data_IF_020113605989
#
_entry.id   IF_020113605989
#
_cell.length_a   1.000
_cell.length_b   1.000
_cell.length_c   1.000
_cell.angle_alpha   90.00
_cell.angle_beta   90.00
_cell.angle_gamma   90.00
#
_symmetry.space_group_name_H-M   'P 1'
#
loop_
_entity.id
_entity.type
_entity.pdbx_description
1 polymer ?
#
# COMPACT_ATOMS: atom_id res chain seq x y z
N UNK A 1 15.49 -31.75 -7.42
CA UNK A 1 16.36 -30.63 -7.56
C UNK A 1 15.62 -28.81 -7.06
N UNK A 2 16.69 -28.25 -6.60
CA UNK A 2 16.23 -27.18 -6.03
C UNK A 2 15.47 -26.10 -6.60
N UNK A 3 14.51 -25.30 -6.30
CA UNK A 3 13.20 -24.44 -7.12
C UNK A 3 14.23 -23.25 -7.27
N UNK A 4 14.92 -22.77 -8.11
CA UNK A 4 15.17 -21.31 -8.69
C UNK A 4 14.14 -20.40 -8.81
N UNK A 5 12.97 -20.89 -8.77
CA UNK A 5 12.23 -19.99 -9.38
C UNK A 5 10.59 -19.84 -8.26
N UNK A 6 10.28 -18.58 -7.96
CA UNK A 6 9.14 -18.29 -6.67
C UNK A 6 8.13 -19.03 -7.42
N UNK A 7 7.81 -19.01 -8.53
CA UNK A 7 6.29 -19.73 -9.42
C UNK A 7 5.71 -17.77 -9.56
N UNK A 8 4.95 -18.00 -10.26
CA UNK A 8 3.83 -17.04 -10.68
C UNK A 8 3.23 -16.37 -9.08
N UNK A 9 3.20 -15.15 -8.97
CA UNK A 9 2.77 -14.65 -7.68
C UNK A 9 1.35 -14.43 -7.51
N UNK A 10 0.77 -14.45 -8.79
CA UNK A 10 -0.88 -14.58 -9.44
C UNK A 10 -1.47 -13.07 -9.99
N UNK A 11 -2.73 -12.83 -10.33
CA UNK A 11 -2.21 -11.44 -11.41
C UNK A 11 -2.96 -10.78 -10.55
N UNK A 12 -3.03 -9.87 -10.36
CA UNK A 12 -4.00 -8.57 -9.37
C UNK A 12 -5.23 -8.20 -9.94
N UNK A 13 -6.26 -8.46 -9.29
CA UNK A 13 -7.53 -8.01 -9.67
C UNK A 13 -7.68 -6.39 -9.70
N UNK A 14 -8.07 -5.85 -10.84
CA UNK A 14 -8.66 -4.35 -10.92
C UNK A 14 -7.29 -4.01 -10.72
N UNK A 15 -5.89 -4.10 -11.38
CA UNK A 15 -4.50 -3.85 -11.24
C UNK A 15 -3.93 -4.22 -12.34
N UNK A 16 -2.46 -3.51 -12.33
CA UNK A 16 -1.42 -3.94 -13.63
C UNK A 16 -0.21 -4.95 -12.60
N UNK A 17 0.31 -5.92 -13.85
CA UNK A 17 1.52 -6.50 -12.55
C UNK A 17 2.43 -5.82 -13.89
N UNK A 18 3.98 -5.97 -13.34
CA UNK A 18 4.77 -5.51 -14.48
C UNK A 18 5.68 -6.16 -13.85
N UNK A 19 6.67 -7.22 -14.89
CA UNK A 19 7.73 -7.61 -14.65
C UNK A 19 7.01 -9.66 -14.79
N UNK A 20 7.94 -10.06 -15.41
CA UNK A 20 7.72 -11.29 -16.64
C UNK A 20 8.26 -12.36 -15.88
N UNK A 21 9.25 -12.18 -15.19
CA UNK A 21 10.22 -13.08 -14.88
C UNK A 21 10.44 -13.51 -13.38
N UNK A 22 10.29 -15.05 -12.67
CA UNK A 22 10.13 -15.47 -11.43
C UNK A 22 11.08 -16.15 -10.83
N UNK A 23 12.68 -15.94 -11.25
CA UNK A 23 13.68 -16.55 -10.93
C UNK A 23 14.16 -15.76 -9.61
N UNK A 24 15.04 -16.26 -9.04
CA UNK A 24 15.84 -15.84 -8.03
C UNK A 24 16.46 -14.38 -8.16
N UNK A 25 15.90 -13.51 -7.37
CA UNK A 25 16.80 -12.27 -7.84
C UNK A 25 15.61 -11.25 -8.67
N UNK A 26 14.75 -11.82 -9.05
CA UNK A 26 13.45 -11.33 -10.07
C UNK A 26 12.30 -10.78 -9.00
N UNK A 27 12.13 -9.19 -9.50
CA UNK A 27 11.04 -8.11 -9.29
C UNK A 27 10.04 -7.72 -10.04
N UNK A 28 8.90 -8.31 -8.69
CA UNK A 28 7.68 -7.87 -9.79
C UNK A 28 6.99 -6.21 -9.04
N UNK A 29 6.19 -5.69 -9.81
CA UNK A 29 5.59 -4.84 -9.35
C UNK A 29 4.34 -4.41 -9.55
N UNK A 30 3.49 -4.19 -8.29
CA UNK A 30 1.93 -4.09 -8.95
C UNK A 30 1.70 -2.51 -8.62
N UNK A 31 0.54 -1.90 -9.23
CA UNK A 31 -0.22 -1.22 -9.52
C UNK A 31 -1.71 -1.31 -9.25
N UNK A 32 -2.63 -0.03 -8.75
CA UNK A 32 -3.76 -0.41 -9.36
C UNK A 32 -4.55 0.22 -10.22
N UNK A 33 -5.66 -0.14 -11.39
CA UNK A 33 -6.46 0.81 -11.79
C UNK A 33 -6.53 1.92 -11.06
N UNK A 34 -6.92 3.44 -12.19
CA UNK A 34 -7.77 4.52 -11.59
C UNK A 34 -9.40 3.35 -10.95
N UNK A 35 -9.73 4.68 -9.90
CA UNK A 35 -10.51 4.64 -8.76
C UNK A 35 -10.17 3.17 -7.63
N UNK A 36 -8.69 2.63 -7.61
CA UNK A 36 -8.64 1.55 -6.56
C UNK A 36 -7.05 2.01 -5.81
N UNK A 37 -7.20 1.60 -4.65
CA UNK A 37 -5.99 2.24 -4.13
C UNK A 37 -5.43 0.53 -3.93
N UNK A 38 -3.85 0.40 -4.06
CA UNK A 38 -2.87 -0.60 -3.22
C UNK A 38 -3.24 -1.38 -1.98
N UNK A 39 -2.98 -1.89 -1.75
CA UNK A 39 -3.13 -2.59 -0.15
C UNK A 39 -2.35 -3.89 -0.69
N UNK A 40 -1.00 -3.50 0.64
CA UNK A 40 0.19 -4.31 0.43
C UNK A 40 1.27 -4.14 0.10
N UNK A 41 2.37 -4.66 -0.75
CA UNK A 41 3.48 -4.04 -0.94
C UNK A 41 3.34 -4.29 -2.30
N UNK A 42 3.52 -2.86 -3.20
CA UNK A 42 3.86 -2.71 -4.69
C UNK A 42 4.70 -3.42 -5.05
N UNK A 43 6.03 -3.84 -4.61
CA UNK A 43 7.25 -4.76 -5.35
C UNK A 43 7.28 -5.99 -4.67
N UNK A 44 7.15 -6.97 -5.30
CA UNK A 44 7.55 -8.32 -4.49
C UNK A 44 8.66 -9.07 -5.27
N UNK A 45 9.82 -9.06 -4.38
CA UNK A 45 11.25 -10.10 -4.87
C UNK A 45 11.40 -11.43 -4.24
N UNK A 46 11.71 -12.07 -5.53
CA UNK A 46 11.95 -13.33 -5.29
C UNK A 46 13.25 -13.55 -4.99
N UNK A 47 13.42 -14.59 -3.38
CA UNK A 47 14.50 -14.35 -2.39
C UNK A 47 14.41 -15.75 -2.33
N UNK A 48 15.91 -16.35 -2.56
CA UNK A 48 16.26 -17.67 -2.18
C UNK A 48 16.09 -17.65 -0.74
N UNK A 49 15.74 -19.12 -0.34
CA UNK A 49 15.48 -20.18 1.18
C UNK A 49 16.46 -20.67 1.12
N UNK A 50 16.66 -20.74 2.45
CA UNK A 50 17.74 -21.84 3.28
C UNK A 50 17.97 -23.06 3.07
N UNK A 51 16.67 -23.91 2.18
CA UNK A 51 16.66 -25.02 2.02
C UNK A 51 16.79 -25.32 0.12
N UNK A 52 17.41 -24.40 -0.31
CA UNK A 52 16.76 -24.65 -1.77
C UNK A 52 15.73 -24.02 -2.16
N UNK A 53 14.77 -23.80 -1.58
CA UNK A 53 13.57 -23.35 -2.31
C UNK A 53 13.68 -21.73 -2.61
N UNK A 54 12.74 -20.99 -3.22
CA UNK A 54 12.55 -19.38 -3.38
C UNK A 54 11.18 -19.69 -3.20
N UNK A 55 10.90 -18.33 -2.70
CA UNK A 55 9.58 -17.63 -2.19
C UNK A 55 9.63 -15.97 -2.26
N UNK A 56 8.59 -15.96 -2.90
CA UNK A 56 8.55 -13.95 -2.42
C UNK A 56 8.60 -13.96 -1.61
N UNK A 57 9.06 -12.63 -1.17
CA UNK A 57 8.91 -11.95 0.31
C UNK A 57 8.02 -11.38 0.86
N UNK A 58 6.65 -10.65 0.19
CA UNK A 58 5.55 -10.61 0.05
C UNK A 58 4.71 -11.59 -0.28
N UNK A 59 3.03 -11.54 -0.04
CA UNK A 59 2.22 -11.85 -0.48
C UNK A 59 1.73 -11.59 -1.90
N UNK A 60 0.42 -11.79 -2.67
CA UNK A 60 0.05 -10.93 -3.85
C UNK A 60 -0.39 -9.46 -3.04
N UNK A 61 -0.39 -8.48 -3.43
CA UNK A 61 -0.79 -7.36 -2.66
C UNK A 61 -2.71 -7.64 -3.44
N UNK A 62 -3.83 -6.52 -2.76
CA UNK A 62 -5.01 -6.43 -3.61
C UNK A 62 -5.19 -4.39 -4.08
N UNK A 63 -6.16 -4.77 -4.54
CA UNK A 63 -7.01 -3.41 -5.07
C UNK A 63 -7.94 -3.09 -4.58
N UNK A 64 -8.57 -2.31 -3.58
CA UNK A 64 -9.62 -2.03 -2.67
C UNK A 64 -10.23 -0.02 -3.61
N UNK A 65 -11.33 -0.25 -3.93
CA UNK A 65 -11.94 0.94 -4.77
C UNK A 65 -11.82 2.41 -3.50
N UNK A 66 -11.65 3.39 -4.07
CA UNK A 66 -11.60 4.55 -3.92
C UNK A 66 -12.70 4.93 -3.04
N UNK A 67 -13.57 4.35 -3.03
CA UNK A 67 -15.14 4.63 -2.26
C UNK A 67 -14.96 4.16 -0.50
N UNK A 68 -14.09 3.26 -0.77
CA UNK A 68 -13.55 2.54 0.55
C UNK A 68 -12.72 3.24 1.45
N UNK A 69 -13.09 3.63 2.24
CA UNK A 69 -12.37 4.10 4.00
C UNK A 69 -10.95 4.30 4.21
N UNK A 70 -10.02 4.24 4.50
CA UNK A 70 -8.97 3.44 5.47
C UNK A 70 -8.00 2.45 5.08
N UNK A 71 -7.70 1.82 5.83
CA UNK A 71 -6.85 0.46 4.97
C UNK A 71 -5.07 0.97 5.62
N UNK A 72 -4.53 -0.11 4.82
CA UNK A 72 -2.92 -0.15 5.38
C UNK A 72 -1.76 -0.08 3.84
N UNK A 73 -0.98 0.99 4.55
CA UNK A 73 -0.36 1.92 3.23
C UNK A 73 1.28 0.92 3.59
N UNK A 74 1.91 0.39 1.96
CA UNK A 74 3.46 -0.20 2.49
C UNK A 74 3.71 0.02 1.20
N UNK A 75 4.82 0.27 1.31
CA UNK A 75 5.91 1.12 0.48
C UNK A 75 6.86 2.29 0.21
N UNK A 76 7.77 2.87 -0.64
CA UNK A 76 8.61 3.87 0.08
C UNK A 76 7.78 5.20 -0.05
N UNK A 77 6.55 5.15 -1.01
CA UNK A 77 5.28 6.46 -1.35
C UNK A 77 3.81 6.06 -1.33
N UNK A 78 2.70 6.87 -1.60
CA UNK A 78 1.78 6.67 -1.54
C UNK A 78 0.96 7.76 -1.82
N UNK A 79 -0.40 7.93 -1.98
CA UNK A 79 -1.53 8.81 -1.55
C UNK A 79 -2.55 8.36 -0.95
N UNK A 80 -3.21 8.93 -0.10
CA UNK A 80 -4.43 8.85 0.73
C UNK A 80 -5.21 10.02 0.50
N UNK A 81 -6.32 9.64 0.00
CA UNK A 81 -7.67 10.89 -0.32
C UNK A 81 -8.68 10.24 0.81
N UNK A 82 -9.77 11.26 1.11
CA UNK A 82 -11.23 10.82 1.48
C UNK A 82 -11.92 9.99 0.70
N UNK A 83 -12.78 9.29 0.44
CA UNK A 83 -13.60 8.55 -0.59
C UNK A 83 -14.68 9.43 -1.00
N UNK A 84 -14.30 9.32 -2.44
CA UNK A 84 -15.26 10.14 -3.71
C UNK A 84 -14.08 11.17 -4.15
N UNK A 85 -13.22 11.41 -3.62
CA UNK A 85 -12.10 12.77 -4.01
C UNK A 85 -12.19 12.69 -5.34
N UNK A 86 -12.15 13.85 -5.90
CA UNK A 86 -12.20 15.27 -5.45
C UNK A 86 -13.73 15.89 -4.90
N UNK A 87 -14.82 14.94 -5.42
CA UNK A 87 -16.04 15.04 -4.58
C UNK A 87 -16.05 15.21 -2.76
N UNK A 88 -17.46 15.89 -2.33
CA UNK A 88 -16.97 16.04 -0.93
C UNK A 88 -17.12 14.57 -0.34
N UNK A 89 -16.90 14.48 0.81
CA UNK A 89 -16.45 12.90 1.08
C UNK A 89 -18.16 13.19 1.95
N UNK A 90 -18.06 11.66 2.47
CA UNK A 90 -19.96 11.26 3.05
C UNK A 90 -20.01 12.21 4.34
N UNK A 91 -21.33 12.34 4.63
CA UNK A 91 -21.27 12.41 6.55
C UNK A 91 -21.03 11.45 6.89
N UNK A 92 -20.23 11.30 8.43
CA UNK A 92 -20.22 10.38 9.31
C UNK A 92 -19.54 9.19 8.76
N UNK A 93 -18.08 9.68 8.22
CA UNK A 93 -17.17 9.05 7.57
C UNK A 93 -16.03 8.72 8.47
N UNK A 94 -15.47 7.90 9.15
CA UNK A 94 -14.81 7.19 10.41
C UNK A 94 -13.91 6.16 9.31
N UNK A 95 -12.62 7.19 9.04
CA UNK A 95 -11.09 6.37 8.52
C UNK A 95 -10.19 6.48 9.19
N UNK A 96 -9.81 5.06 9.49
CA UNK A 96 -8.23 5.12 9.46
C UNK A 96 -7.69 4.38 8.46
N UNK A 97 -6.42 5.34 8.60
CA UNK A 97 -5.25 4.96 7.19
C UNK A 97 -3.84 4.35 7.96
N UNK A 98 -3.44 2.93 8.55
CA UNK A 98 -2.25 2.94 8.67
C UNK A 98 -0.86 2.95 7.38
N UNK A 99 -0.06 3.74 7.45
CA UNK A 99 1.21 3.90 7.27
C UNK A 99 1.96 3.09 7.85
N UNK A 100 2.76 2.19 7.18
CA UNK A 100 3.50 0.80 7.78
C UNK A 100 5.24 1.63 6.39
N UNK A 101 6.16 1.94 7.85
CA UNK A 101 7.46 1.87 7.14
C UNK A 101 8.65 0.71 7.72
N UNK A 102 9.84 0.70 6.80
CA UNK A 102 10.45 0.13 7.84
C UNK A 102 11.66 0.48 9.00
N UNK A 103 11.89 -0.11 9.54
CA UNK A 103 12.80 0.40 10.80
C UNK A 103 13.88 1.25 10.38
N UNK A 104 14.28 2.31 11.11
CA UNK A 104 14.85 3.89 10.51
C UNK A 104 14.57 4.39 9.14
N UNK A 105 13.12 3.84 8.35
CA UNK A 105 12.71 4.88 7.55
C UNK A 105 11.90 5.91 8.46
N UNK A 106 12.10 7.02 7.76
CA UNK A 106 10.79 7.99 7.97
C UNK A 106 9.89 8.44 7.15
N UNK A 107 8.11 8.43 7.76
CA UNK A 107 7.57 8.68 6.93
C UNK A 107 7.14 9.99 7.00
N UNK A 108 6.78 10.79 5.58
CA UNK A 108 6.92 11.68 5.65
C UNK A 108 4.87 12.47 4.92
N UNK A 109 4.53 13.36 5.44
CA UNK A 109 2.97 13.28 4.72
C UNK A 109 3.21 14.95 4.26
N UNK A 110 2.71 15.30 3.44
CA UNK A 110 2.12 15.88 2.41
C UNK A 110 1.04 16.22 2.40
N UNK A 111 0.34 17.45 2.67
CA UNK A 111 -0.99 17.63 2.40
C UNK A 111 -0.88 18.28 1.03
N UNK A 112 -1.93 18.18 0.08
CA UNK A 112 -1.99 18.61 -0.85
C UNK A 112 -3.52 19.42 -1.38
N UNK A 113 -4.42 18.77 -1.08
CA UNK A 113 -5.98 19.45 -1.05
C UNK A 113 -6.41 19.11 0.48
N UNK A 114 -7.22 20.20 1.64
CA UNK A 114 -7.72 19.93 2.60
C UNK A 114 -8.50 20.46 3.35
N UNK A 115 -10.08 20.20 2.92
CA UNK A 115 -10.94 21.47 3.59
C UNK A 115 -12.03 19.81 4.22
N UNK A 116 -11.80 20.17 5.38
CA UNK A 116 -13.02 19.54 6.55
C UNK A 116 -14.23 20.72 6.83
N UNK A 117 -15.07 20.10 7.59
CA UNK A 117 -16.62 20.75 7.96
C UNK A 117 -15.97 21.14 8.95
N UNK A 118 -15.91 22.97 9.13
CA UNK A 118 -15.92 23.41 10.23
C UNK A 118 -16.76 23.07 11.49
N UNK A 119 -15.97 22.83 12.99
CA UNK A 119 -16.84 22.35 14.07
C UNK A 119 -17.08 20.73 14.42
N UNK A 120 -17.30 19.91 12.70
CA UNK A 120 -17.76 18.71 12.95
C UNK A 120 -16.79 17.89 12.44
N UNK A 121 -15.56 17.80 11.65
CA UNK A 121 -14.83 16.83 11.79
C UNK A 121 -13.19 17.15 11.46
N UNK A 122 -12.22 16.16 11.61
CA UNK A 122 -11.10 16.40 12.23
C UNK A 122 -10.10 15.31 11.42
N UNK A 123 -8.62 15.76 11.61
CA UNK A 123 -8.42 14.67 11.00
C UNK A 123 -7.11 14.55 12.10
N UNK A 124 -7.02 13.28 12.54
CA UNK A 124 -6.09 13.08 13.60
C UNK A 124 -4.88 12.18 12.74
N UNK A 125 -3.83 12.62 12.97
CA UNK A 125 -2.30 12.07 12.93
C UNK A 125 -1.39 11.71 13.78
N UNK A 126 -1.48 10.01 14.34
CA UNK A 126 -0.64 9.17 15.60
C UNK A 126 0.02 8.57 14.92
N UNK A 127 1.48 8.53 15.42
CA UNK A 127 2.13 7.51 15.61
C UNK A 127 2.62 6.80 15.94
N UNK A 128 3.32 5.29 16.29
CA UNK A 128 4.18 4.62 17.50
C UNK A 128 5.44 5.57 17.63
N UNK A 129 5.12 5.59 19.11
CA UNK A 129 5.94 6.57 19.82
C UNK A 129 7.10 6.97 19.09
N UNK A 130 7.40 7.93 18.93
CA UNK A 130 8.20 9.15 18.75
C UNK A 130 7.17 10.45 17.93
N UNK A 131 6.75 10.77 18.81
CA UNK A 131 5.63 12.08 19.13
C UNK A 131 6.16 13.52 18.24
N UNK A 132 5.10 13.93 16.72
CA UNK A 132 5.53 15.10 17.08
C UNK A 132 4.44 15.63 16.70
N UNK A 133 3.59 16.29 17.37
CA UNK A 133 2.46 17.01 17.30
C UNK A 133 2.40 18.45 16.40
N UNK A 134 1.61 18.15 15.76
CA UNK A 134 1.24 19.29 14.87
C UNK A 134 0.15 20.08 14.84
#
# INVERSE_FOLDING_TARGET
>A
LPSHTCGNPGRLQNGIQQGTSFSIGSKVRYSCNPGFFLEGHALLTCRAGSDSSASWDFPLPFCRADDACGGTLRGQSGIISSPHFPLEYGNNADCTWTILAEPGDTIALVFMDFQLEDGYDVLEVAGTEGSSLW
#
